data_IF_789863138267
#
_entry.id   IF_789863138267
#
_cell.length_a   1.000
_cell.length_b   1.000
_cell.length_c   1.000
_cell.angle_alpha   90.00
_cell.angle_beta   90.00
_cell.angle_gamma   90.00
#
_symmetry.space_group_name_H-M   'P 1'
#
loop_
_entity.id
_entity.type
_entity.pdbx_description
1 polymer ?
#
# COMPACT_ATOMS: atom_id res chain seq x y z
N UNK A 1 19.06 -0.39 11.52
CA UNK A 1 18.70 -1.28 11.98
C UNK A 1 18.67 -2.40 10.34
N UNK A 2 19.30 -3.73 10.82
CA UNK A 2 18.92 -4.73 9.85
C UNK A 2 17.89 -5.44 9.48
N UNK A 3 18.14 -5.23 8.07
CA UNK A 3 16.91 -6.12 7.69
C UNK A 3 16.92 -7.58 8.09
N UNK A 4 15.53 -7.81 8.10
CA UNK A 4 14.94 -9.11 8.93
C UNK A 4 14.44 -9.80 7.04
N UNK A 5 13.55 -9.26 6.49
CA UNK A 5 13.04 -9.55 5.36
C UNK A 5 13.76 -8.56 3.89
N UNK A 6 15.26 -9.65 4.13
CA UNK A 6 16.12 -8.30 3.33
C UNK A 6 15.43 -8.62 1.32
N UNK A 7 15.72 -7.92 0.26
CA UNK A 7 15.21 -8.01 -0.65
C UNK A 7 15.71 -9.37 -1.11
N UNK A 8 14.92 -10.12 -2.34
CA UNK A 8 15.54 -11.21 -2.90
C UNK A 8 16.68 -11.34 -3.59
N UNK A 9 17.25 -12.00 -3.63
CA UNK A 9 18.42 -12.09 -4.68
C UNK A 9 18.07 -11.77 -6.20
N UNK A 10 19.50 -10.99 -7.04
CA UNK A 10 18.78 -10.86 -8.39
C UNK A 10 18.57 -8.83 -8.17
N UNK A 11 19.08 -8.17 -7.22
CA UNK A 11 19.10 -6.86 -5.91
C UNK A 11 18.36 -5.76 -7.52
N UNK A 12 18.61 -5.80 -8.49
CA UNK A 12 18.37 -4.62 -9.43
C UNK A 12 16.83 -5.22 -9.64
N UNK A 13 16.43 -6.37 -10.14
CA UNK A 13 14.44 -6.35 -10.51
C UNK A 13 13.83 -6.24 -9.17
N UNK A 14 14.51 -6.84 -8.09
CA UNK A 14 13.82 -6.67 -7.40
C UNK A 14 13.48 -4.80 -6.41
N UNK A 15 14.73 -4.22 -6.80
CA UNK A 15 14.74 -3.03 -6.87
C UNK A 15 13.46 -2.39 -7.32
N UNK A 16 13.12 -2.45 -8.39
CA UNK A 16 12.50 -1.77 -9.56
C UNK A 16 10.80 -2.32 -9.08
N UNK A 17 10.85 -3.44 -8.41
CA UNK A 17 9.69 -4.18 -8.05
C UNK A 17 8.92 -3.69 -6.76
N UNK A 18 10.22 -3.32 -5.57
CA UNK A 18 10.06 -2.42 -4.60
C UNK A 18 8.79 -1.19 -3.86
N UNK A 19 8.42 -0.65 -4.96
CA UNK A 19 7.51 0.02 -4.39
C UNK A 19 5.80 -0.71 -4.73
N UNK A 20 5.92 -1.32 -5.88
CA UNK A 20 4.55 -2.58 -6.12
C UNK A 20 4.29 -3.52 -4.93
N UNK A 21 5.47 -4.13 -4.49
CA UNK A 21 5.04 -4.89 -3.41
C UNK A 21 5.01 -3.67 -2.02
N UNK A 22 5.51 -2.82 -1.70
CA UNK A 22 5.44 -1.84 -0.92
C UNK A 22 3.61 -1.57 -0.76
N UNK A 23 3.18 -1.40 -1.50
CA UNK A 23 1.90 -1.04 -1.87
C UNK A 23 0.99 -2.59 -1.55
N UNK A 24 1.31 -3.52 -2.05
CA UNK A 24 0.79 -4.78 -2.34
C UNK A 24 1.00 -5.20 -0.62
N UNK A 25 1.96 -5.23 -0.12
CA UNK A 25 1.91 -5.74 1.12
C UNK A 25 1.29 -4.69 2.32
N UNK A 26 0.49 -2.92 2.15
CA UNK A 26 0.34 -2.63 2.92
C UNK A 26 -1.13 -2.99 2.60
N UNK A 27 -1.92 -3.40 1.29
CA UNK A 27 -2.93 -3.55 1.07
C UNK A 27 -3.37 -5.25 1.60
N UNK A 28 -2.44 -6.33 1.42
CA UNK A 28 -2.38 -7.31 1.88
C UNK A 28 -2.50 -7.46 3.48
N UNK A 29 -2.12 -6.67 4.39
CA UNK A 29 -1.79 -6.36 5.75
C UNK A 29 -2.98 -5.79 6.25
N UNK A 30 -4.06 -4.99 5.46
CA UNK A 30 -5.49 -4.79 5.32
C UNK A 30 -6.43 -6.12 5.66
N UNK A 31 -6.24 -7.38 4.20
CA UNK A 31 -6.66 -7.96 4.24
C UNK A 31 -6.75 -9.14 5.43
N UNK A 32 -5.43 -9.05 5.95
CA UNK A 32 -4.96 -9.91 6.85
C UNK A 32 -5.97 -8.75 8.66
N UNK A 33 -6.09 -7.35 8.43
CA UNK A 33 -6.69 -7.41 9.29
C UNK A 33 -8.01 -6.93 9.45
N UNK A 34 -8.81 -7.73 8.11
CA UNK A 34 -10.25 -7.51 7.95
C UNK A 34 -10.66 -6.29 7.23
N UNK A 35 -10.11 -5.27 7.27
CA UNK A 35 -10.17 -3.79 6.96
C UNK A 35 -10.00 -3.09 5.35
N UNK A 36 -10.14 -4.28 4.56
CA UNK A 36 -9.82 -4.20 2.89
C UNK A 36 -10.93 -4.31 2.25
N UNK A 37 -11.84 -3.34 1.74
CA UNK A 37 -12.89 -3.03 1.13
C UNK A 37 -12.51 -2.66 -0.74
N UNK A 38 -12.62 -3.97 -1.49
CA UNK A 38 -11.69 -3.66 -2.53
C UNK A 38 -12.14 -2.05 -3.33
N UNK A 39 -13.75 -2.23 -3.51
CA UNK A 39 -14.77 -1.19 -3.95
C UNK A 39 -14.55 -0.44 -3.80
N UNK A 40 -14.38 0.18 -2.62
CA UNK A 40 -14.00 1.90 -1.79
C UNK A 40 -12.16 2.05 -1.58
N UNK A 41 -11.83 1.11 -2.52
CA UNK A 41 -10.34 1.19 -1.88
C UNK A 41 -9.28 2.37 -3.60
N UNK A 42 -8.05 3.25 -3.18
CA UNK A 42 -7.65 3.40 -4.57
C UNK A 42 -7.47 2.78 -5.42
N UNK A 43 -7.63 1.47 -5.49
CA UNK A 43 -7.23 0.56 -6.27
C UNK A 43 -8.61 0.60 -7.47
N UNK A 44 -9.51 0.34 -6.81
CA UNK A 44 -10.76 0.84 -7.64
C UNK A 44 -10.76 2.27 -8.58
N UNK A 45 -10.49 3.00 -7.39
CA UNK A 45 -10.17 4.39 -8.76
C UNK A 45 -9.32 4.26 -9.47
N UNK A 46 -8.56 3.72 -9.29
CA UNK A 46 -7.47 3.37 -10.55
C UNK A 46 -8.20 2.73 -11.90
N UNK A 47 -8.90 1.99 -11.41
CA UNK A 47 -9.78 1.04 -12.81
C UNK A 47 -10.97 1.98 -13.54
N UNK A 48 -11.61 2.97 -12.60
CA UNK A 48 -11.97 3.95 -12.72
C UNK A 48 -11.31 5.08 -13.60
N UNK A 49 -10.29 5.47 -13.55
CA UNK A 49 -9.53 6.36 -13.93
C UNK A 49 -8.73 5.60 -15.35
N UNK A 50 -8.54 4.37 -15.29
CA UNK A 50 -8.24 3.89 -16.29
C UNK A 50 -9.61 3.93 -17.14
N UNK A 51 -10.54 3.49 -17.24
CA UNK A 51 -11.67 3.37 -18.02
C UNK A 51 -11.84 4.53 -18.62
N UNK A 52 -12.01 5.29 -18.09
CA UNK A 52 -13.01 6.89 -18.24
C UNK A 52 -11.95 7.94 -18.89
N UNK A 53 -10.41 7.80 -18.22
CA UNK A 53 -9.20 8.91 -18.60
C UNK A 53 -8.57 8.44 -19.36
N UNK A 54 -8.08 7.11 -19.63
CA UNK A 54 -6.73 6.81 -20.45
C UNK A 54 -7.15 5.89 -21.05
N UNK A 55 -7.97 4.88 -21.36
CA UNK A 55 -8.55 3.64 -22.24
C UNK A 55 -8.89 4.48 -23.31
N UNK A 56 -9.43 5.89 -23.71
CA UNK A 56 -9.95 6.54 -25.23
C UNK A 56 -8.51 6.86 -25.60
N UNK A 57 -7.68 7.32 -24.64
CA UNK A 57 -5.76 7.46 -25.87
C UNK A 57 -5.64 6.65 -25.89
N UNK A 58 -5.61 5.70 -25.60
CA UNK A 58 -5.03 4.06 -26.17
C UNK A 58 -5.27 3.24 -27.54
N UNK A 59 -4.91 3.23 -28.49
CA UNK A 59 -4.96 2.22 -29.54
C UNK A 59 -5.83 1.14 -29.38
N UNK A 60 -5.50 0.03 -28.04
CA UNK A 60 -6.62 -1.04 -27.49
C UNK A 60 -6.81 -0.91 -25.92
N UNK A 61 -7.25 0.67 -25.75
CA UNK A 61 -7.28 0.93 -24.76
C UNK A 61 -8.78 0.34 -24.05
N UNK A 62 -9.53 -0.26 -24.91
CA UNK A 62 -10.80 -1.00 -24.41
C UNK A 62 -10.60 -2.40 -23.87
N UNK A 63 -9.93 -2.82 -25.01
CA UNK A 63 -9.21 -4.20 -24.68
C UNK A 63 -8.40 -4.66 -23.37
N UNK A 64 -7.66 -3.09 -23.30
CA UNK A 64 -6.53 -3.05 -21.75
C UNK A 64 -7.80 -3.06 -20.70
N UNK A 65 -8.56 -2.17 -21.43
CA UNK A 65 -9.73 -2.03 -19.96
C UNK A 65 -10.46 -3.05 -19.45
N UNK A 66 -10.99 -3.78 -20.80
CA UNK A 66 -11.77 -5.27 -19.69
C UNK A 66 -11.28 -6.07 -19.44
N UNK A 67 -9.95 -6.35 -19.71
CA UNK A 67 -8.45 -7.38 -19.11
C UNK A 67 -8.32 -6.73 -17.29
N UNK A 68 -8.05 -5.31 -17.20
CA UNK A 68 -7.57 -4.89 -16.25
C UNK A 68 -9.19 -5.31 -15.21
N UNK A 69 -9.81 -4.44 -15.85
CA UNK A 69 -11.38 -5.17 -15.19
C UNK A 69 -11.46 -6.47 -14.54
N UNK A 70 -11.36 -7.52 -15.39
CA UNK A 70 -11.35 -8.81 -14.97
C UNK A 70 -10.62 -9.43 -14.01
N UNK A 71 -9.21 -8.74 -14.63
CA UNK A 71 -8.15 -9.10 -13.40
C UNK A 71 -8.49 -8.43 -11.99
N UNK A 72 -8.79 -7.25 -11.69
CA UNK A 72 -9.79 -6.77 -10.51
C UNK A 72 -10.74 -7.72 -9.83
N UNK A 73 -12.02 -7.93 -10.53
CA UNK A 73 -12.72 -9.16 -9.77
C UNK A 73 -12.29 -10.09 -9.36
N UNK A 74 -11.18 -11.03 -10.00
CA UNK A 74 -10.73 -11.90 -10.13
C UNK A 74 -9.46 -11.81 -8.65
N UNK A 75 -8.84 -10.61 -8.87
CA UNK A 75 -8.92 -10.32 -7.25
C UNK A 75 -9.40 -10.15 -6.36
N UNK A 76 -10.50 -9.79 -6.22
CA UNK A 76 -12.07 -9.02 -5.01
C UNK A 76 -12.08 -10.81 -4.97
N UNK A 77 -12.14 -11.70 -5.76
CA UNK A 77 -12.78 -13.15 -5.62
C UNK A 77 -11.47 -13.39 -4.68
N UNK A 78 -10.48 -13.48 -4.93
CA UNK A 78 -9.19 -14.31 -4.45
C UNK A 78 -8.99 -13.82 -2.94
N UNK A 79 -9.52 -12.51 -2.77
CA UNK A 79 -9.88 -11.88 -1.46
C UNK A 79 -10.81 -12.61 -0.37
N UNK A 80 -11.77 -12.95 -0.68
CA UNK A 80 -12.76 -13.22 0.17
C UNK A 80 -12.67 -15.24 -0.09
N UNK A 81 -12.24 -15.92 -1.32
CA UNK A 81 -12.12 -17.62 -1.38
C UNK A 81 -10.85 -18.09 -1.34
N UNK A 82 -9.57 -17.12 -1.52
CA UNK A 82 -8.29 -17.39 -2.05
C UNK A 82 -7.63 -18.02 -0.86
N UNK A 83 -6.58 -18.58 -0.79
CA UNK A 83 -5.70 -19.39 0.40
C UNK A 83 -4.33 -17.40 0.35
N UNK A 84 -3.34 -18.08 1.28
CA UNK A 84 -2.35 -17.00 1.60
C UNK A 84 -1.83 -16.43 -0.19
N UNK A 85 -1.39 -17.62 -0.70
CA UNK A 85 -0.69 -17.35 -1.90
C UNK A 85 -1.69 -16.66 -2.95
N UNK A 86 -3.06 -16.91 -3.32
CA UNK A 86 -4.02 -16.44 -3.71
C UNK A 86 -3.97 -14.74 -3.45
N UNK A 87 -4.47 -14.49 -2.55
CA UNK A 87 -4.36 -13.02 -1.32
C UNK A 87 -3.10 -12.77 -2.05
N UNK A 88 -1.58 -13.08 -2.12
CA UNK A 88 -0.43 -12.01 -2.37
C UNK A 88 -1.15 -11.80 -3.72
N UNK A 89 -1.31 -12.81 -4.73
CA UNK A 89 -1.52 -12.52 -6.37
C UNK A 89 -2.40 -11.13 -5.98
N UNK A 90 -3.80 -11.23 -5.68
CA UNK A 90 -4.71 -10.26 -5.36
C UNK A 90 -4.31 -8.80 -5.36
N UNK A 91 -3.38 -9.31 -3.47
CA UNK A 91 -2.63 -7.97 -3.82
C UNK A 91 -1.92 -6.79 -4.52
N UNK A 92 -1.31 -7.66 -5.28
CA UNK A 92 -0.13 -6.96 -6.18
C UNK A 92 -1.46 -6.49 -7.52
N UNK A 93 -2.70 -7.22 -7.86
CA UNK A 93 -3.08 -6.77 -8.89
C UNK A 93 -3.91 -5.56 -8.55
N UNK A 94 -4.47 -5.26 -7.14
CA UNK A 94 -4.35 -4.10 -6.52
C UNK A 94 -3.65 -2.78 -6.27
N UNK A 95 -2.40 -3.17 -6.41
CA UNK A 95 -1.21 -2.40 -6.21
C UNK A 95 -0.81 -1.58 -7.34
N UNK A 96 -1.18 -2.65 -8.89
CA UNK A 96 -1.47 -1.89 -10.00
C UNK A 96 -2.52 -1.47 -10.41
N UNK A 97 -3.31 -1.66 -9.91
CA UNK A 97 -4.88 -0.10 -10.14
C UNK A 97 -4.81 0.66 -9.35
N UNK A 98 -4.32 0.52 -8.24
CA UNK A 98 -3.74 1.90 -7.43
C UNK A 98 -2.59 2.64 -7.72
N UNK A 99 -1.91 2.09 -8.49
CA UNK A 99 -0.48 2.98 -9.21
C UNK A 99 -0.95 3.25 -10.52
N UNK A 100 -1.87 3.47 -11.14
CA UNK A 100 -2.94 3.83 -12.47
C UNK A 100 -3.51 5.01 -11.50
N UNK A 101 -4.63 5.12 -10.19
CA UNK A 101 -4.76 6.03 -9.81
C UNK A 101 -4.04 6.83 -9.09
N UNK A 102 -2.40 6.61 -9.03
CA UNK A 102 -1.69 7.36 -8.64
C UNK A 102 -0.59 8.36 -8.89
N UNK A 103 -0.33 7.46 -10.45
CA UNK A 103 0.55 7.60 -11.48
C UNK A 103 -0.04 8.29 -12.73
N UNK A 104 -1.58 7.92 -13.18
CA UNK A 104 -1.94 7.99 -14.03
C UNK A 104 -1.07 7.68 -15.46
N UNK A 105 -1.28 8.66 -16.36
CA UNK A 105 -0.59 7.43 -17.33
C UNK A 105 0.92 7.19 -17.74
N UNK A 106 1.70 7.69 -16.45
CA UNK A 106 3.04 7.02 -16.24
C UNK A 106 3.47 5.91 -15.71
N UNK A 107 2.05 5.35 -14.91
CA UNK A 107 2.07 3.77 -14.76
C UNK A 107 1.54 3.07 -16.10
N UNK A 108 0.87 3.20 -16.80
CA UNK A 108 0.54 2.40 -17.85
C UNK A 108 1.96 2.65 -19.26
N UNK A 109 2.52 3.44 -19.28
CA UNK A 109 3.84 4.20 -19.74
C UNK A 109 5.49 3.44 -19.26
N UNK A 110 5.04 2.48 -18.06
CA UNK A 110 5.76 1.44 -17.29
C UNK A 110 5.63 -0.15 -17.89
N UNK A 111 6.31 -1.03 -17.38
CA UNK A 111 6.61 -2.46 -17.68
C UNK A 111 5.18 -2.46 -17.01
N UNK A 112 4.33 -2.18 -16.29
CA UNK A 112 2.99 -2.59 -16.23
C UNK A 112 1.89 -2.03 -16.74
N UNK A 113 2.17 -1.07 -18.10
CA UNK A 113 1.13 -0.89 -19.09
C UNK A 113 1.67 -2.37 -20.57
N UNK A 114 2.91 -1.89 -19.87
CA UNK A 114 3.18 -3.28 -21.37
C UNK A 114 2.62 -4.75 -20.92
N UNK A 115 2.75 -5.02 -19.51
CA UNK A 115 1.96 -6.54 -19.60
C UNK A 115 0.60 -6.30 -19.40
N UNK A 116 -0.09 -5.19 -18.97
CA UNK A 116 -1.86 -5.13 -19.26
C UNK A 116 -1.93 -5.16 -20.62
N UNK A 117 -1.15 -4.42 -21.98
CA UNK A 117 -1.67 -4.37 -22.95
C UNK A 117 -0.81 -5.56 -23.94
N UNK A 118 0.00 -6.78 -23.30
CA UNK A 118 -0.04 -7.77 -23.57
C UNK A 118 -0.65 -8.56 -23.50
N UNK A 119 -1.34 -9.11 -22.43
CA UNK A 119 -2.59 -10.10 -21.63
C UNK A 119 -3.19 -10.21 -22.59
N UNK A 120 -3.98 -10.91 -23.13
CA UNK A 120 -5.10 -11.24 -23.95
C UNK A 120 -6.46 -11.41 -22.96
N UNK A 121 -5.90 -11.70 -21.47
CA UNK A 121 -7.17 -12.27 -20.73
C UNK A 121 -6.59 -12.29 -19.18
N UNK A 122 -7.33 -12.46 -18.04
CA UNK A 122 -6.99 -12.28 -16.77
C UNK A 122 -6.02 -13.06 -16.40
N UNK A 123 -5.87 -14.98 -16.79
CA UNK A 123 -4.57 -15.42 -16.79
C UNK A 123 -3.51 -15.46 -17.10
N UNK A 124 -3.43 -14.46 -17.85
CA UNK A 124 -1.91 -13.99 -18.35
C UNK A 124 -1.96 -12.63 -17.70
N UNK A 125 -2.44 -12.06 -17.15
CA UNK A 125 -2.11 -10.76 -16.21
C UNK A 125 -1.67 -11.60 -15.31
N UNK A 126 -2.34 -12.28 -14.44
CA UNK A 126 -1.66 -13.10 -13.50
C UNK A 126 -0.19 -13.76 -13.60
N UNK A 127 -0.28 -14.65 -14.87
CA UNK A 127 1.06 -15.01 -15.67
C UNK A 127 2.01 -13.81 -14.98
N UNK A 128 2.06 -12.97 -15.57
CA UNK A 128 3.21 -11.66 -15.95
C UNK A 128 3.78 -11.29 -14.72
N UNK A 129 2.82 -11.43 -13.53
CA UNK A 129 3.35 -11.15 -12.19
C UNK A 129 4.74 -11.60 -11.81
N UNK A 130 5.53 -11.24 -12.01
CA UNK A 130 7.22 -11.48 -11.62
C UNK A 130 7.29 -12.42 -10.12
N UNK A 131 7.51 -13.41 -10.09
CA UNK A 131 7.68 -14.35 -9.07
C UNK A 131 8.61 -13.82 -8.01
N UNK A 132 10.04 -12.94 -8.21
CA UNK A 132 10.52 -12.67 -6.95
C UNK A 132 9.34 -11.29 -6.36
N UNK A 133 8.17 -10.56 -6.88
CA UNK A 133 7.10 -9.81 -6.25
C UNK A 133 6.54 -10.62 -5.45
N UNK A 134 6.16 -11.58 -5.37
CA UNK A 134 5.12 -12.61 -4.90
C UNK A 134 6.69 -13.46 -3.50
N UNK A 135 7.70 -13.96 -4.41
CA UNK A 135 8.51 -14.07 -2.81
C UNK A 135 8.90 -12.77 -1.85
N UNK A 136 8.97 -11.87 -2.60
CA UNK A 136 9.50 -10.51 -1.68
C UNK A 136 8.46 -10.23 -0.71
N UNK A 137 6.80 -10.52 -1.07
CA UNK A 137 6.00 -9.95 -0.08
C UNK A 137 5.30 -11.18 0.50
N UNK A 138 5.60 -12.44 0.12
CA UNK A 138 5.46 -13.96 1.21
C UNK A 138 6.08 -13.58 2.15
N UNK A 139 7.45 -13.33 2.39
CA UNK A 139 8.62 -13.26 2.72
C UNK A 139 8.41 -12.02 3.95
N UNK A 140 7.70 -10.85 3.48
CA UNK A 140 7.25 -9.58 4.44
C UNK A 140 5.75 -10.14 5.19
N UNK A 141 4.81 -10.67 4.03
CA UNK A 141 3.64 -11.54 5.06
C UNK A 141 4.14 -12.03 6.20
N UNK A 142 5.67 -13.10 6.10
CA UNK A 142 5.93 -14.23 7.28
C UNK A 142 6.37 -13.67 8.42
N UNK A 143 7.47 -12.57 7.76
CA UNK A 143 8.43 -12.15 9.17
C UNK A 143 7.60 -11.09 9.84
N UNK A 144 6.16 -10.18 9.20
CA UNK A 144 5.27 -9.95 10.01
C UNK A 144 3.67 -9.96 10.51
N UNK A 145 3.85 -11.64 10.51
CA UNK A 145 2.77 -11.85 10.89
C UNK A 145 2.33 -11.81 12.75
N UNK A 146 3.09 -11.94 13.06
CA UNK A 146 2.96 -11.57 14.74
C UNK A 146 2.54 -10.34 15.11
N UNK A 147 2.95 -9.36 14.22
CA UNK A 147 2.67 -7.52 14.26
C UNK A 147 0.98 -7.49 14.22
N UNK A 148 0.89 -8.25 12.74
CA UNK A 148 0.14 -8.02 12.24
C UNK A 148 -1.23 -8.75 12.87
N UNK A 149 -1.54 -10.09 13.85
CA UNK A 149 -2.19 -10.76 14.77
C UNK A 149 -2.30 -9.63 16.05
N UNK A 150 -1.54 -8.98 16.52
CA UNK A 150 -1.17 -8.12 17.34
C UNK A 150 -1.87 -6.99 17.49
N UNK A 151 -1.81 -6.19 16.34
CA UNK A 151 -3.30 -5.39 15.77
C UNK A 151 -4.49 -5.43 15.41
N UNK A 152 -4.80 -7.17 14.72
CA UNK A 152 -5.83 -7.70 14.43
C UNK A 152 -6.66 -7.57 16.23
N UNK A 153 -6.06 -8.42 16.97
CA UNK A 153 -6.55 -8.81 18.16
C UNK A 153 -6.79 -7.40 18.88
N UNK A 154 -6.22 -6.22 18.84
CA UNK A 154 -6.36 -5.03 19.30
C UNK A 154 -8.22 -4.58 18.67
N UNK A 155 -7.62 -4.51 17.48
CA UNK A 155 -8.97 -4.29 16.59
C UNK A 155 -10.56 -5.12 17.18
N UNK A 156 -10.31 -6.33 17.29
CA UNK A 156 -11.26 -7.51 17.72
C UNK A 156 -11.89 -6.93 19.44
N UNK A 157 -10.96 -5.96 20.11
CA UNK A 157 -10.84 -5.44 21.20
C UNK A 157 -11.77 -3.77 20.82
N UNK A 158 -11.97 -3.63 20.17
CA UNK A 158 -12.55 -1.82 19.76
C UNK A 158 -11.54 -1.04 19.29
N UNK A 159 -9.86 -1.37 19.21
CA UNK A 159 -9.71 -0.01 18.61
C UNK A 159 -9.61 0.48 17.26
N UNK A 160 -9.62 1.75 17.60
CA UNK A 160 -9.88 2.62 16.49
C UNK A 160 -8.82 2.60 15.42
N UNK A 161 -9.50 2.39 14.14
CA UNK A 161 -8.80 2.33 13.12
C UNK A 161 -8.99 2.60 11.39
N UNK A 162 -8.15 3.39 11.16
CA UNK A 162 -8.55 4.31 9.80
C UNK A 162 -7.06 4.06 8.97
N UNK A 163 -7.53 3.50 7.75
CA UNK A 163 -6.56 3.38 6.33
C UNK A 163 -7.10 4.53 6.02
N UNK A 164 -5.66 5.32 5.21
CA UNK A 164 -5.19 6.25 4.73
C UNK A 164 -6.17 8.02 5.53
N UNK A 165 -5.78 8.01 6.46
CA UNK A 165 -6.69 9.22 6.92
C UNK A 165 -6.02 10.35 6.24
N UNK A 166 -7.45 10.73 6.24
CA UNK A 166 -7.44 12.28 5.05
C UNK A 166 -7.55 13.87 6.34
N UNK A 167 -6.86 14.77 6.23
CA UNK A 167 -6.98 15.83 7.19
C UNK A 167 -7.61 16.84 6.64
N UNK A 168 -8.14 17.62 8.06
CA UNK A 168 -9.35 18.59 7.32
C UNK A 168 -8.68 20.42 6.48
N UNK A 169 -7.53 20.07 6.77
CA UNK A 169 -6.35 21.00 6.18
C UNK A 169 -5.63 20.34 5.14
N UNK A 170 -5.68 19.14 4.61
CA UNK A 170 -5.38 18.63 2.96
C UNK A 170 -5.04 19.19 2.11
N UNK A 171 -6.06 20.10 1.46
CA UNK A 171 -6.48 20.83 0.76
C UNK A 171 -5.47 22.54 0.85
N UNK A 172 -4.66 22.44 2.03
CA UNK A 172 -3.86 23.50 1.63
C UNK A 172 -2.58 23.26 1.21
N UNK A 173 -2.53 22.08 1.02
CA UNK A 173 -1.06 21.70 0.70
C UNK A 173 -1.29 20.57 -1.02
N UNK A 174 -2.66 20.81 -1.24
CA UNK A 174 -3.26 19.94 -2.24
C UNK A 174 -3.16 18.57 -1.97
N UNK A 175 -3.73 18.17 -1.18
CA UNK A 175 -3.87 17.22 -0.92
C UNK A 175 -2.46 16.08 0.26
N UNK A 176 -2.60 15.44 1.38
CA UNK A 176 -2.11 14.57 2.49
C UNK A 176 -2.75 13.62 3.11
N UNK A 177 -2.98 12.54 2.47
CA UNK A 177 -2.75 11.71 3.40
C UNK A 177 -1.91 10.75 4.26
N UNK A 178 -2.41 10.15 5.64
CA UNK A 178 -1.49 9.24 6.28
C UNK A 178 -1.70 8.00 5.77
N UNK A 179 -0.70 7.12 6.22
CA UNK A 179 -1.19 5.72 5.44
C UNK A 179 -2.01 4.95 6.76
N UNK A 180 -1.53 5.21 8.31
CA UNK A 180 -2.58 4.34 8.80
C UNK A 180 -2.69 5.00 10.48
N UNK A 181 -4.24 4.93 10.40
CA UNK A 181 -4.38 5.66 12.46
C UNK A 181 -4.96 4.38 12.96
N UNK A 182 -4.07 4.24 13.89
CA UNK A 182 -4.81 3.38 15.30
C UNK A 182 -4.24 3.91 16.19
N UNK A 183 -5.80 3.55 17.10
CA UNK A 183 -6.39 4.44 18.30
C UNK A 183 -5.78 6.02 18.83
N UNK A 184 -4.38 5.96 18.86
CA UNK A 184 -4.01 7.66 19.50
C UNK A 184 -2.69 7.94 17.97
N UNK A 185 -2.56 6.86 17.06
CA UNK A 185 -1.31 6.91 17.07
C UNK A 185 -1.44 7.19 15.24
N UNK A 186 -0.34 8.01 14.47
CA UNK A 186 -0.36 8.44 13.29
C UNK A 186 0.75 7.64 12.77
N UNK A 187 0.30 6.56 12.28
CA UNK A 187 1.59 5.98 11.93
C UNK A 187 2.12 5.94 10.16
N UNK A 188 3.12 5.73 9.77
CA UNK A 188 3.61 6.35 8.48
C UNK A 188 4.52 4.55 8.33
N UNK A 189 3.85 3.83 7.22
CA UNK A 189 4.38 2.76 6.59
C UNK A 189 5.26 2.22 5.45
N UNK A 190 6.74 1.86 5.93
CA UNK A 190 7.00 1.80 4.42
C UNK A 190 8.15 0.56 4.87
N UNK A 191 7.91 -0.20 3.45
CA UNK A 191 8.67 -1.39 3.10
C UNK A 191 10.33 -0.80 2.31
N UNK A 192 11.40 -0.42 3.67
CA UNK A 192 12.37 0.63 2.78
C UNK A 192 13.32 -0.62 3.73
N UNK A 193 14.55 -1.16 2.57
CA UNK A 193 15.88 -2.33 2.48
C UNK A 193 16.89 -1.36 3.76
N UNK A 194 16.94 -0.12 3.70
CA UNK A 194 18.12 0.59 4.35
C UNK A 194 17.56 1.49 5.13
N UNK A 195 17.59 1.81 6.40
CA UNK A 195 16.92 2.99 7.33
C UNK A 195 18.13 3.84 7.91
N UNK A 196 18.20 4.96 7.44
CA UNK A 196 19.06 5.87 7.88
C UNK A 196 18.76 7.30 9.06
N UNK A 197 19.28 8.12 9.41
CA UNK A 197 18.67 8.84 10.55
C UNK A 197 18.55 9.99 10.06
N UNK A 198 18.51 10.48 9.01
CA UNK A 198 18.30 11.34 7.83
C UNK A 198 16.59 11.60 7.08
N UNK A 199 16.82 10.00 6.90
CA UNK A 199 15.21 8.93 6.83
C UNK A 199 14.33 9.42 7.65
N UNK A 200 14.89 9.16 9.02
CA UNK A 200 13.77 8.89 9.59
C UNK A 200 13.41 10.10 10.47
N UNK A 201 14.57 11.34 10.29
CA UNK A 201 14.09 12.14 10.95
C UNK A 201 12.97 13.21 9.73
N UNK A 202 13.48 13.08 8.09
CA UNK A 202 12.50 13.20 7.60
C UNK A 202 10.56 12.88 7.58
N UNK A 203 10.91 11.59 8.02
CA UNK A 203 9.75 10.98 7.90
C UNK A 203 8.85 11.14 9.28
N UNK A 204 9.66 11.72 10.60
CA UNK A 204 8.63 12.20 11.42
C UNK A 204 8.25 13.57 11.10
N UNK A 205 9.05 14.50 10.43
CA UNK A 205 8.81 15.86 9.99
C UNK A 205 7.26 16.10 9.28
N UNK A 206 7.39 14.91 8.03
CA UNK A 206 6.47 14.23 7.95
C UNK A 206 4.87 13.70 8.54
N UNK A 207 5.29 13.50 9.20
CA UNK A 207 4.18 12.89 10.18
C UNK A 207 3.85 14.16 11.32
N UNK A 208 4.46 14.62 11.68
CA UNK A 208 3.84 15.87 12.47
C UNK A 208 3.64 17.28 11.35
N UNK A 209 3.79 16.72 9.96
CA UNK A 209 2.91 17.87 9.34
C UNK A 209 1.75 17.64 9.33
N UNK A 210 1.45 16.14 9.11
CA UNK A 210 -0.32 16.10 8.84
C UNK A 210 -0.73 16.16 10.44
N UNK A 211 -0.22 16.40 11.25
CA UNK A 211 -0.88 16.53 12.58
C UNK A 211 -1.07 17.85 12.39
N UNK A 212 -0.21 18.62 11.97
CA UNK A 212 -0.69 20.32 11.89
C UNK A 212 -1.69 20.48 10.48
N UNK A 213 -2.08 19.39 9.93
CA UNK A 213 -2.94 19.67 9.19
C UNK A 213 -4.83 18.62 9.72
N UNK A 214 -4.53 18.26 10.22
CA UNK A 214 -5.57 18.18 11.22
C UNK A 214 -6.07 19.22 12.32
N UNK A 215 -6.90 20.35 11.50
CA UNK A 215 -7.34 21.36 12.13
C UNK A 215 -8.34 21.43 12.78
N UNK A 216 -9.36 20.34 12.80
CA UNK A 216 -10.35 20.11 13.27
C UNK A 216 -10.04 19.42 14.86
N UNK A 217 -8.71 18.45 14.43
CA UNK A 217 -8.37 17.86 15.24
C UNK A 217 -8.95 16.14 15.99
N UNK A 218 -9.85 16.28 14.58
CA UNK A 218 -10.55 14.81 14.31
C UNK A 218 -9.47 13.47 14.81
N UNK A 219 -8.85 13.32 14.94
CA UNK A 219 -7.51 11.91 15.41
C UNK A 219 -7.40 12.31 16.64
N UNK A 220 -7.57 13.60 17.22
CA UNK A 220 -7.05 13.32 18.79
C UNK A 220 -5.70 12.74 18.82
N UNK A 221 -4.87 13.00 18.13
CA UNK A 221 -3.45 12.19 17.78
C UNK A 221 -2.74 12.20 18.89
N UNK A 222 -2.17 11.32 19.82
CA UNK A 222 -1.12 11.82 21.09
C UNK A 222 0.16 11.34 20.50
N UNK A 223 0.17 10.52 19.68
CA UNK A 223 1.72 9.75 19.67
C UNK A 223 1.97 9.93 17.67
N UNK A 224 2.75 9.29 17.56
CA UNK A 224 3.04 9.06 15.94
C UNK A 224 3.83 7.90 16.23
N UNK A 225 3.91 7.27 14.79
CA UNK A 225 4.59 5.80 14.83
C UNK A 225 5.20 5.76 13.18
N UNK A 226 6.34 4.61 13.36
CA UNK A 226 6.38 4.24 11.96
C UNK A 226 6.96 2.58 11.81
N UNK A 227 6.29 2.19 10.69
CA UNK A 227 6.47 0.79 11.15
C UNK A 227 7.09 0.50 9.69
N UNK A 228 8.64 -0.42 10.15
CA UNK A 228 9.07 -0.95 9.22
C UNK A 228 9.02 -2.38 9.35
N UNK A 229 8.16 -2.97 8.00
CA UNK A 229 8.48 -4.53 8.12
C UNK A 229 9.48 -5.34 7.51
N UNK A 230 10.22 -4.73 6.88
CA UNK A 230 11.44 -5.56 6.46
C UNK A 230 12.43 -5.57 7.85
N UNK A 231 12.25 -4.53 8.98
CA UNK A 231 12.86 -4.79 9.90
C UNK A 231 12.26 -5.21 11.35
N UNK A 232 10.67 -5.81 10.96
CA UNK A 232 9.89 -6.46 11.65
C UNK A 232 10.09 -4.86 13.15
N UNK A 233 9.82 -3.93 12.91
CA UNK A 233 10.32 -2.74 13.64
C UNK A 233 8.99 -2.25 13.80
N UNK A 234 7.88 -1.63 14.63
CA UNK A 234 7.37 -0.31 14.99
C UNK A 234 8.15 0.30 16.32
N UNK A 235 7.97 1.50 15.57
CA UNK A 235 8.04 2.76 16.55
C UNK A 235 7.27 3.83 16.93
N UNK A 236 7.59 4.26 18.47
CA UNK A 236 6.28 5.03 18.58
C UNK A 236 6.93 6.09 19.56
N UNK A 237 6.69 7.56 19.28
CA UNK A 237 7.03 8.62 20.06
C UNK A 237 5.66 9.64 20.67
N UNK A 238 5.66 9.50 21.98
CA UNK A 238 4.58 10.63 22.27
C UNK A 238 5.07 11.97 21.72
N UNK A 239 3.84 12.64 20.95
CA UNK A 239 4.11 14.04 20.36
C UNK A 239 5.15 14.99 20.63
N UNK A 240 4.90 15.35 22.54
CA UNK A 240 5.32 15.51 23.40
C UNK A 240 6.76 15.92 23.83
N UNK A 241 7.07 14.46 23.58
CA UNK A 241 8.88 13.83 23.52
C UNK A 241 9.41 14.54 22.46
N UNK A 242 8.52 14.78 21.10
CA UNK A 242 9.50 15.33 19.94
C UNK A 242 9.60 16.56 19.81
N UNK A 243 8.56 17.42 20.73
CA UNK A 243 8.53 18.68 21.01
C UNK A 243 9.05 19.39 21.11
N UNK A 244 9.75 18.37 22.61
CA UNK A 244 10.16 18.72 23.86
C UNK A 244 9.55 19.78 24.39
N UNK A 245 8.32 19.46 24.72
CA UNK A 245 7.37 20.27 25.93
C UNK A 245 7.86 19.42 27.32
#
# INVERSE_FOLDING_TARGET
>A
ARSLAPLPDGVTDARRHSPTVGMAFDIRTMMMLGEFEPRRSASAMGVDVFNHLLAPLLPNGQHVSDVLGDAFLEAERLTRDGDDVDQDYASIVFAWCESIYRAGGRAIRSSLGERLSAARNVDEVYDSIPPLMLEDLARLRIVNQRQIKHWRLRMKHGAFFVSNPSFSGAFLVGGADGDWFIDDTLFDFKVKDTITAPWVRKTLMQLLGYLVLDLDNDYQAERIGIWLPRQETVKTWAIEEILGS
#
